data_IF_285840818593
#
_entry.id   IF_285840818593
#
_cell.length_a   1.000
_cell.length_b   1.000
_cell.length_c   1.000
_cell.angle_alpha   90.00
_cell.angle_beta   90.00
_cell.angle_gamma   90.00
#
_symmetry.space_group_name_H-M   'P 1'
#
loop_
_entity.id
_entity.type
_entity.pdbx_description
1 polymer ?
#
# COMPACT_ATOMS: atom_id res chain seq x y z
N UNK A 1 1.43 15.53 3.57
CA UNK A 1 1.00 14.32 2.86
C UNK A 1 1.81 14.04 1.30
N UNK A 2 2.10 12.52 0.74
CA UNK A 2 1.94 13.03 -0.63
C UNK A 2 0.90 11.93 -1.24
N UNK A 3 0.88 12.51 -2.27
CA UNK A 3 0.18 11.62 -3.25
C UNK A 3 0.54 11.17 -4.59
N UNK A 4 0.69 9.62 -4.64
CA UNK A 4 1.49 9.05 -5.09
C UNK A 4 0.81 7.97 -6.06
N UNK A 5 1.41 7.43 -7.58
CA UNK A 5 0.86 6.74 -8.03
C UNK A 5 1.83 5.81 -7.64
N UNK A 6 0.33 4.25 -7.24
CA UNK A 6 0.97 3.15 -6.90
C UNK A 6 0.77 2.19 -7.88
N UNK A 7 2.03 1.41 -8.24
CA UNK A 7 1.79 -0.11 -8.68
C UNK A 7 0.91 -1.32 -7.55
N UNK A 8 -0.38 -1.52 -7.28
CA UNK A 8 -0.60 -1.69 -6.31
C UNK A 8 -0.54 -3.54 -7.28
N UNK A 9 -0.83 -3.70 -8.74
CA UNK A 9 -0.92 -5.14 -8.70
C UNK A 9 -2.26 -5.85 -8.45
N UNK A 10 -1.76 -7.67 -8.42
CA UNK A 10 -2.62 -8.12 -7.78
C UNK A 10 -2.51 -8.28 -6.19
N UNK A 11 -3.18 -8.50 -5.26
CA UNK A 11 -3.72 -7.63 -3.95
C UNK A 11 -4.07 -9.59 -3.45
N UNK A 12 -3.84 -9.82 -2.25
CA UNK A 12 -3.79 -10.69 -0.98
C UNK A 12 -4.33 -9.73 0.23
N UNK A 13 -4.82 -10.57 1.26
CA UNK A 13 -4.85 -10.32 2.84
C UNK A 13 -3.17 -10.21 3.46
N UNK A 14 -3.02 -9.37 4.02
CA UNK A 14 -1.99 -8.74 4.70
C UNK A 14 -2.07 -9.38 6.29
N UNK A 15 -1.11 -9.80 7.13
CA UNK A 15 -0.53 -10.33 8.32
C UNK A 15 0.45 -9.03 8.69
N UNK A 16 0.78 -9.26 9.90
CA UNK A 16 1.96 -8.54 10.98
C UNK A 16 3.12 -9.02 10.45
N UNK A 17 4.39 -8.96 10.15
CA UNK A 17 5.68 -9.15 10.35
C UNK A 17 6.05 -9.97 8.98
N UNK A 18 5.67 -9.34 7.71
CA UNK A 18 5.67 -10.04 6.42
C UNK A 18 6.76 -9.31 5.89
N UNK A 19 7.65 -9.90 5.07
CA UNK A 19 9.09 -9.55 4.43
C UNK A 19 8.37 -9.54 3.05
N UNK A 20 7.57 -10.26 2.88
CA UNK A 20 7.49 -10.25 1.24
C UNK A 20 6.19 -10.68 0.80
N UNK A 21 5.01 -9.92 -0.22
CA UNK A 21 3.71 -10.49 -0.37
C UNK A 21 4.07 -12.19 -0.70
N UNK A 22 2.39 -12.82 -0.32
CA UNK A 22 2.38 -14.29 -0.67
C UNK A 22 2.60 -14.92 -2.06
N UNK A 23 3.02 -16.08 -2.42
CA UNK A 23 2.96 -16.80 -3.52
C UNK A 23 1.58 -16.67 -4.43
N UNK A 24 1.41 -16.25 -5.32
CA UNK A 24 0.52 -16.70 -6.35
C UNK A 24 0.33 -17.75 -6.92
N UNK A 25 -0.79 -18.25 -6.19
CA UNK A 25 -1.27 -20.01 -6.45
C UNK A 25 -0.90 -21.07 -5.81
N UNK A 26 -0.60 -21.86 -6.09
CA UNK A 26 -0.71 -23.42 -5.16
C UNK A 26 0.92 -23.43 -5.54
N UNK A 27 1.43 -23.43 -6.42
CA UNK A 27 2.79 -23.22 -6.86
C UNK A 27 4.30 -22.57 -6.45
N UNK A 28 4.97 -23.21 -5.91
CA UNK A 28 6.36 -22.13 -5.70
C UNK A 28 7.14 -21.43 -6.75
N UNK A 29 6.77 -21.37 -7.32
CA UNK A 29 7.40 -20.94 -8.83
C UNK A 29 7.75 -19.65 -8.70
N UNK A 30 7.96 -18.62 -7.92
CA UNK A 30 8.79 -17.39 -7.49
C UNK A 30 7.62 -16.16 -7.78
N UNK A 31 6.20 -16.99 -8.51
CA UNK A 31 5.02 -15.54 -8.79
C UNK A 31 4.90 -15.28 -7.23
N UNK A 32 4.79 -14.22 -7.28
CA UNK A 32 4.26 -13.17 -5.66
C UNK A 32 3.67 -12.53 -6.15
N UNK A 33 2.35 -12.39 -5.14
CA UNK A 33 1.45 -11.02 -5.51
C UNK A 33 2.11 -9.83 -5.17
N UNK A 34 1.19 -8.58 -5.69
CA UNK A 34 2.25 -7.60 -6.07
C UNK A 34 2.18 -6.50 -4.30
N UNK A 35 1.46 -6.74 -3.21
CA UNK A 35 0.87 -6.20 -2.59
C UNK A 35 0.05 -6.77 -1.46
N UNK A 36 -0.17 -6.42 -0.36
CA UNK A 36 -1.66 -6.88 0.61
C UNK A 36 -2.18 -5.80 1.10
N UNK A 37 -3.44 -5.87 1.50
CA UNK A 37 -4.45 -5.40 1.69
C UNK A 37 -4.96 -5.75 3.35
N UNK A 38 -5.79 -4.72 3.63
CA UNK A 38 -6.49 -4.61 5.02
C UNK A 38 -7.62 -5.77 4.77
N UNK A 39 -7.98 -5.43 3.91
CA UNK A 39 -9.22 -5.88 3.36
C UNK A 39 -9.27 -6.33 1.67
N UNK A 40 -9.64 -7.95 1.79
CA UNK A 40 -9.64 -8.21 0.27
C UNK A 40 -11.35 -7.65 -0.39
N UNK A 41 -12.20 -7.24 0.17
CA UNK A 41 -13.82 -7.20 -0.25
C UNK A 41 -13.67 -5.82 -0.73
N UNK A 42 -12.68 -5.15 0.24
CA UNK A 42 -13.56 -3.73 0.38
C UNK A 42 -11.70 -2.88 0.57
N UNK A 43 -10.72 -3.20 -0.24
CA UNK A 43 -9.26 -3.11 0.36
C UNK A 43 -9.51 -0.83 1.02
N UNK A 44 -8.95 -0.98 1.77
CA UNK A 44 -8.52 0.83 2.25
C UNK A 44 -7.38 1.16 2.45
N UNK A 45 -6.32 -0.15 2.53
CA UNK A 45 -4.95 0.04 3.01
C UNK A 45 -4.32 -0.31 1.76
N UNK A 46 -3.28 -0.34 1.32
CA UNK A 46 -2.30 -0.86 0.58
C UNK A 46 -0.65 -1.36 1.47
N UNK A 47 -0.27 -2.43 1.24
CA UNK A 47 1.15 -2.33 1.43
C UNK A 47 1.95 -2.84 0.40
N UNK A 48 3.00 -2.04 -0.13
CA UNK A 48 4.09 -2.44 -1.43
C UNK A 48 5.30 -2.58 -0.63
N UNK A 49 5.96 -3.78 -1.42
CA UNK A 49 7.35 -4.37 -0.24
C UNK A 49 8.37 -4.12 -1.41
N UNK A 50 8.21 -3.23 -2.78
CA UNK A 50 9.21 -2.60 -3.45
C UNK A 50 9.30 -1.15 -3.43
N UNK A 51 10.11 -0.33 -3.01
CA UNK A 51 10.31 1.26 -3.30
C UNK A 51 9.88 1.36 -4.85
N UNK A 52 10.48 0.94 -5.74
CA UNK A 52 9.92 1.38 -7.58
C UNK A 52 8.92 1.03 -7.44
N UNK A 53 7.53 0.27 -6.97
CA UNK A 53 6.47 0.05 -7.25
C UNK A 53 5.36 1.98 -6.99
N UNK A 54 6.28 2.71 -6.08
CA UNK A 54 5.90 3.55 -6.04
C UNK A 54 6.38 5.43 -6.69
N UNK A 55 5.27 5.90 -7.03
CA UNK A 55 6.28 7.45 -7.29
C UNK A 55 5.44 8.58 -7.01
N UNK A 56 6.12 8.94 -6.40
CA UNK A 56 5.52 9.98 -4.79
C UNK A 56 5.37 11.84 -6.55
N UNK A 57 4.06 11.59 -6.56
CA UNK A 57 3.61 12.49 -7.79
C UNK A 57 3.65 14.14 -7.23
N UNK A 58 3.09 14.03 -6.48
CA UNK A 58 2.95 15.56 -5.45
C UNK A 58 3.07 15.53 -3.59
N UNK A 59 3.94 16.37 -3.33
CA UNK A 59 3.92 16.93 -2.27
C UNK A 59 2.90 17.89 -1.70
N UNK A 60 1.67 17.92 -0.85
CA UNK A 60 0.47 18.32 -0.35
C UNK A 60 0.95 19.22 1.40
N UNK A 61 1.45 19.99 1.41
CA UNK A 61 1.48 20.50 2.54
C UNK A 61 0.44 21.19 3.08
N UNK A 62 0.18 21.17 4.60
CA UNK A 62 -1.09 21.44 5.32
C UNK A 62 -0.81 21.93 6.52
N UNK A 63 -1.37 23.16 7.04
CA UNK A 63 -1.44 23.38 8.77
C UNK A 63 -2.38 23.25 9.14
N UNK A 64 -2.32 22.77 10.29
CA UNK A 64 -3.56 22.81 11.04
C UNK A 64 -3.83 23.71 11.52
N UNK A 65 -5.54 24.15 10.79
CA UNK A 65 -6.26 25.43 11.43
C UNK A 65 -6.07 25.66 12.56
N UNK A 66 -5.84 26.51 13.37
CA UNK A 66 -5.84 26.59 15.08
C UNK A 66 -7.63 27.44 15.01
N UNK A 67 -7.98 26.20 15.40
CA UNK A 67 -9.70 26.46 16.27
C UNK A 67 -9.41 28.15 17.00
N UNK A 68 -9.11 29.41 16.74
CA UNK A 68 -9.37 29.99 17.72
C UNK A 68 -10.37 30.36 18.61
N UNK A 69 -10.14 29.98 19.58
CA UNK A 69 -10.96 30.79 21.02
C UNK A 69 -11.68 31.97 20.02
N UNK A 70 -13.18 31.97 20.54
CA UNK A 70 -14.19 32.82 20.17
C UNK A 70 -14.55 33.24 21.66
#
# INVERSE_FOLDING_TARGET
>A
MFQADVLVGKHTQGYPGMKRPPPLGSKKHGLLYNSVVDNVLSPQVYVIFNSDQSYPTYLIEYDDVQAGYA
#
